data_IF_498538436545
#
_entry.id   IF_498538436545
#
_cell.length_a   1.000
_cell.length_b   1.000
_cell.length_c   1.000
_cell.angle_alpha   90.00
_cell.angle_beta   90.00
_cell.angle_gamma   90.00
#
_symmetry.space_group_name_H-M   'P 1'
#
loop_
_entity.id
_entity.type
_entity.pdbx_description
1 polymer ?
#
# COMPACT_ATOMS: atom_id res chain seq x y z
N UNK A 1 28.82 25.92 -15.84
CA UNK A 1 27.34 25.37 -16.56
C UNK A 1 27.29 24.24 -16.03
N UNK A 2 26.32 24.74 -15.08
CA UNK A 2 25.37 23.38 -14.08
C UNK A 2 23.84 23.47 -15.12
N UNK A 3 24.13 22.54 -16.27
CA UNK A 3 23.07 21.95 -16.80
C UNK A 3 21.40 21.77 -15.55
N UNK A 4 21.15 22.85 -16.00
CA UNK A 4 19.65 22.61 -15.39
C UNK A 4 19.03 21.32 -15.81
N UNK A 5 19.19 20.52 -15.06
CA UNK A 5 18.69 19.38 -15.18
C UNK A 5 16.83 19.55 -15.41
N UNK A 6 16.23 19.35 -16.46
CA UNK A 6 15.13 19.51 -16.56
C UNK A 6 14.20 18.38 -15.73
N UNK A 7 13.88 18.82 -14.42
CA UNK A 7 13.38 17.85 -13.86
C UNK A 7 11.75 16.57 -14.52
N UNK A 8 12.51 15.49 -14.79
CA UNK A 8 11.32 14.43 -15.56
C UNK A 8 9.90 15.05 -15.18
N UNK A 9 9.43 14.77 -15.83
CA UNK A 9 7.89 14.76 -14.63
C UNK A 9 7.57 14.20 -14.21
N UNK A 10 7.92 12.64 -14.54
CA UNK A 10 7.53 11.54 -13.46
C UNK A 10 8.50 11.76 -12.40
N UNK A 11 9.43 12.05 -12.39
CA UNK A 11 9.97 12.59 -10.93
C UNK A 11 9.90 12.78 -9.65
N UNK A 12 8.94 13.80 -10.11
CA UNK A 12 7.67 14.84 -8.79
C UNK A 12 6.87 13.82 -8.39
N UNK A 13 6.20 12.95 -9.18
CA UNK A 13 5.41 12.19 -9.20
C UNK A 13 5.85 10.74 -8.55
N UNK A 14 7.05 10.03 -8.57
CA UNK A 14 7.49 9.03 -8.03
C UNK A 14 7.68 9.50 -5.97
N UNK A 15 8.47 10.84 -6.46
CA UNK A 15 8.47 11.45 -5.05
C UNK A 15 7.25 11.68 -4.01
N UNK A 16 6.24 12.02 -4.90
CA UNK A 16 4.73 11.52 -4.23
C UNK A 16 4.03 9.90 -3.83
N UNK A 17 4.81 9.77 -4.59
CA UNK A 17 4.28 8.14 -4.40
C UNK A 17 5.05 7.70 -3.00
N UNK A 18 6.37 7.90 -3.30
CA UNK A 18 6.98 7.36 -2.24
C UNK A 18 6.61 7.85 -0.40
N UNK A 19 5.98 9.01 -0.61
CA UNK A 19 5.79 9.68 0.35
C UNK A 19 4.51 9.18 1.03
N UNK A 20 2.92 8.89 0.04
CA UNK A 20 2.17 7.96 0.45
C UNK A 20 2.69 6.74 0.62
N UNK A 21 3.03 6.26 0.03
CA UNK A 21 3.50 4.60 0.70
C UNK A 21 4.12 4.72 2.24
N UNK A 22 4.95 6.01 2.73
CA UNK A 22 4.79 6.15 4.09
C UNK A 22 3.75 6.60 4.73
N UNK A 23 3.40 7.33 4.51
CA UNK A 23 1.77 7.62 4.89
C UNK A 23 1.10 6.52 5.50
N UNK A 24 0.70 5.27 4.18
CA UNK A 24 0.15 3.93 4.31
C UNK A 24 1.14 3.56 5.38
N UNK A 25 2.17 3.29 5.77
CA UNK A 25 3.14 2.70 6.85
C UNK A 25 2.72 3.11 8.27
N UNK A 26 2.60 4.57 8.32
CA UNK A 26 2.65 5.64 9.22
C UNK A 26 0.91 5.16 10.10
N UNK A 27 0.43 5.28 9.16
CA UNK A 27 -1.22 5.17 9.59
C UNK A 27 -1.81 3.54 9.37
N UNK A 28 -0.74 2.67 9.32
CA UNK A 28 -1.41 1.11 9.37
C UNK A 28 -2.63 0.87 10.20
N UNK A 29 -2.44 1.53 11.22
CA UNK A 29 -3.30 1.17 12.82
C UNK A 29 -4.41 2.47 12.50
N UNK A 30 -4.49 2.89 11.82
CA UNK A 30 -6.03 3.22 11.86
C UNK A 30 -6.76 3.45 10.08
N UNK A 31 -7.31 2.20 10.29
CA UNK A 31 -7.85 2.15 9.01
C UNK A 31 -8.31 2.84 8.71
N UNK A 32 -9.21 3.58 8.71
CA UNK A 32 -10.39 5.12 7.77
C UNK A 32 -8.70 5.96 7.19
N UNK A 33 -7.86 5.89 7.82
CA UNK A 33 -6.37 6.74 7.18
C UNK A 33 -5.84 5.78 6.41
N UNK A 34 -5.65 5.01 7.26
CA UNK A 34 -4.53 3.57 6.14
C UNK A 34 -5.76 3.65 4.70
N UNK A 35 -6.42 3.56 4.71
CA UNK A 35 -7.98 3.44 3.34
C UNK A 35 -7.50 4.29 2.78
N UNK A 36 -7.78 5.64 2.95
CA UNK A 36 -7.79 6.76 2.14
C UNK A 36 -6.11 6.78 1.92
N UNK A 37 -5.13 6.49 2.76
CA UNK A 37 -4.09 6.65 2.02
C UNK A 37 -3.74 5.86 0.49
N UNK A 38 -4.04 4.82 1.01
CA UNK A 38 -3.64 3.28 -0.05
C UNK A 38 -4.58 3.86 -1.27
N UNK A 39 -5.85 4.24 -0.80
CA UNK A 39 -6.72 4.57 -2.26
C UNK A 39 -5.57 5.34 -3.26
N UNK A 40 -5.15 6.79 -2.31
CA UNK A 40 -3.95 7.70 -3.09
C UNK A 40 -2.90 7.21 -3.80
N UNK A 41 -2.45 6.22 -2.77
CA UNK A 41 -1.39 5.63 -3.13
C UNK A 41 -1.16 4.49 -4.58
N UNK A 42 -2.52 4.01 -4.54
CA UNK A 42 -2.73 2.91 -5.93
C UNK A 42 -3.36 3.99 -7.20
N UNK A 43 -4.18 5.06 -7.07
CA UNK A 43 -4.32 5.96 -7.96
C UNK A 43 -3.04 7.11 -8.26
N UNK A 44 -2.60 6.95 -7.53
CA UNK A 44 -0.75 8.18 -7.51
C UNK A 44 -0.24 7.00 -8.59
N UNK A 45 0.31 5.42 -8.09
CA UNK A 45 0.95 4.63 -8.76
C UNK A 45 0.49 4.23 -10.07
N UNK A 46 -0.73 4.71 -10.47
CA UNK A 46 -1.45 4.35 -12.07
C UNK A 46 -0.67 5.43 -13.01
N UNK A 47 -0.86 7.06 -12.29
CA UNK A 47 -0.76 8.07 -12.93
C UNK A 47 1.01 8.20 -13.24
N UNK A 48 2.07 7.97 -12.28
CA UNK A 48 3.41 7.50 -12.60
C UNK A 48 3.27 6.81 -13.56
N UNK A 49 2.96 5.35 -13.78
CA UNK A 49 3.00 4.51 -14.75
C UNK A 49 2.68 4.87 -16.05
N UNK A 50 1.32 5.71 -16.53
CA UNK A 50 0.98 6.16 -17.48
C UNK A 50 2.02 7.07 -18.14
N UNK A 51 2.63 8.24 -17.27
CA UNK A 51 3.82 9.57 -17.47
C UNK A 51 5.05 8.62 -17.84
N UNK A 52 5.51 7.64 -17.35
CA UNK A 52 6.75 7.02 -17.47
C UNK A 52 5.99 6.22 -19.10
N UNK A 53 5.61 5.44 -19.38
CA UNK A 53 4.93 4.98 -20.27
C UNK A 53 5.08 5.85 -21.82
N UNK A 54 4.56 7.15 -21.42
CA UNK A 54 4.00 8.38 -22.30
C UNK A 54 5.51 8.54 -22.82
N UNK A 55 6.06 8.67 -21.78
CA UNK A 55 7.50 9.47 -22.01
C UNK A 55 9.01 8.07 -22.21
N UNK A 56 8.33 7.35 -22.78
CA UNK A 56 9.18 5.93 -22.70
C UNK A 56 10.59 5.90 -23.58
N UNK A 57 10.25 7.25 -24.37
CA UNK A 57 11.63 7.83 -25.65
C UNK A 57 12.69 8.25 -25.22
N UNK A 58 12.09 8.46 -24.02
CA UNK A 58 13.10 9.53 -23.42
C UNK A 58 13.99 8.30 -22.29
N UNK A 59 13.44 7.43 -22.03
CA UNK A 59 14.26 6.26 -21.71
C UNK A 59 14.91 5.33 -21.98
N UNK A 60 16.23 5.68 -22.09
CA UNK A 60 17.56 4.77 -22.40
C UNK A 60 17.18 3.08 -22.39
N UNK A 61 17.09 2.39 -23.30
CA UNK A 61 16.67 0.94 -23.32
C UNK A 61 15.26 0.68 -22.44
N UNK A 62 14.25 1.61 -22.39
CA UNK A 62 13.22 1.51 -22.01
C UNK A 62 12.08 -0.02 -22.58
N UNK A 63 11.74 -0.31 -23.38
CA UNK A 63 11.11 -1.61 -24.05
C UNK A 63 11.73 -2.63 -23.33
N UNK A 64 12.87 -2.66 -23.56
CA UNK A 64 14.12 -3.78 -22.34
C UNK A 64 13.90 -3.91 -21.28
N UNK A 65 13.90 -3.12 -20.66
CA UNK A 65 13.86 -2.84 -18.76
C UNK A 65 12.34 -3.08 -18.54
N UNK A 66 11.16 -2.24 -19.08
CA UNK A 66 9.98 -2.66 -18.82
C UNK A 66 9.73 -3.86 -19.10
N UNK A 67 9.65 -5.12 -20.20
CA UNK A 67 9.71 -6.16 -20.58
C UNK A 67 9.98 -7.05 -19.31
N UNK A 68 11.53 -6.87 -19.06
CA UNK A 68 12.22 -7.81 -17.97
C UNK A 68 11.80 -7.74 -16.60
N UNK A 69 11.77 -6.26 -16.17
CA UNK A 69 11.73 -6.18 -14.99
C UNK A 69 10.50 -5.89 -14.26
N UNK A 70 9.33 -5.13 -15.15
CA UNK A 70 7.81 -4.91 -15.03
C UNK A 70 7.31 -6.38 -15.36
N UNK A 71 7.16 -6.53 -16.74
CA UNK A 71 5.98 -7.06 -17.19
C UNK A 71 6.20 -9.01 -16.55
N UNK A 72 7.12 -9.00 -17.46
CA UNK A 72 7.42 -10.76 -17.04
C UNK A 72 7.58 -10.92 -15.42
N UNK A 73 8.10 -10.29 -14.36
CA UNK A 73 8.12 -10.20 -13.32
C UNK A 73 6.60 -9.81 -12.21
N UNK A 74 6.15 -8.85 -12.74
CA UNK A 74 4.69 -9.22 -12.30
C UNK A 74 3.73 -9.90 -13.09
N UNK A 75 3.77 -10.45 -14.48
CA UNK A 75 2.59 -11.47 -14.89
C UNK A 75 2.48 -12.61 -13.86
N UNK A 76 3.14 -13.04 -13.02
CA UNK A 76 2.70 -13.93 -12.17
C UNK A 76 2.49 -13.39 -10.40
N UNK A 77 2.79 -12.69 -10.28
CA UNK A 77 2.79 -11.92 -9.04
C UNK A 77 1.39 -11.37 -8.50
N UNK A 78 1.41 -12.45 -7.71
CA UNK A 78 -0.51 -12.24 -6.70
C UNK A 78 -0.28 -10.73 -6.37
N UNK A 79 0.53 -9.88 -5.97
CA UNK A 79 0.50 -8.77 -5.11
C UNK A 79 0.54 -7.71 -5.99
N UNK A 80 0.91 -7.81 -7.41
CA UNK A 80 0.80 -7.32 -8.65
C UNK A 80 -0.06 -6.96 -9.11
N UNK A 81 -1.03 -8.58 -9.44
CA UNK A 81 -2.31 -8.65 -9.52
C UNK A 81 -3.19 -7.96 -8.68
N UNK A 82 -3.16 -8.34 -7.20
CA UNK A 82 -4.38 -7.56 -6.17
C UNK A 82 -4.08 -6.20 -6.90
N UNK A 83 -3.39 -5.49 -6.27
CA UNK A 83 -2.49 -3.75 -6.76
C UNK A 83 -3.78 -3.46 -8.01
N UNK A 84 -3.34 -4.08 -8.93
CA UNK A 84 -4.12 -3.63 -10.70
C UNK A 84 -5.46 -3.66 -10.18
N UNK A 85 -6.20 -5.03 -9.41
CA UNK A 85 -7.37 -5.15 -9.55
C UNK A 85 -7.92 -4.08 -8.17
N UNK A 86 -7.64 -3.96 -7.40
CA UNK A 86 -7.98 -2.97 -6.13
C UNK A 86 -8.09 -1.69 -7.25
N UNK A 87 -7.22 -1.16 -7.54
CA UNK A 87 -6.97 0.31 -8.33
C UNK A 87 -8.14 0.48 -9.67
N UNK A 88 -8.71 -0.35 -9.98
CA UNK A 88 -9.73 -0.70 -10.74
C UNK A 88 -11.26 -0.69 -9.99
N UNK A 89 -11.04 -1.76 -9.51
CA UNK A 89 -12.14 -1.18 -8.08
C UNK A 89 -12.26 0.45 -7.57
N UNK A 90 -11.46 0.49 -7.16
CA UNK A 90 -10.93 2.16 -6.55
C UNK A 90 -11.58 3.07 -7.51
N UNK A 91 -11.37 2.97 -9.28
CA UNK A 91 -11.92 3.49 -10.22
C UNK A 91 -13.38 4.02 -10.30
N UNK A 92 -13.84 2.05 -10.16
CA UNK A 92 -15.05 2.20 -10.82
C UNK A 92 -16.21 1.81 -9.61
N UNK A 93 -16.06 1.27 -8.51
CA UNK A 93 -16.59 1.02 -7.47
C UNK A 93 -17.15 1.39 -6.22
N UNK A 94 -16.17 2.91 -5.86
CA UNK A 94 -15.98 3.15 -4.90
C UNK A 94 -14.47 2.59 -3.83
N UNK A 95 -14.45 2.61 -2.68
CA UNK A 95 -13.16 2.92 -1.97
C UNK A 95 -13.01 1.03 -1.40
N UNK A 96 -11.52 1.05 -1.00
CA UNK A 96 -11.53 -0.39 -0.23
C UNK A 96 -12.46 -1.03 0.72
N UNK A 97 -12.79 -1.96 0.56
CA UNK A 97 -13.29 -2.58 1.39
C UNK A 97 -12.01 -3.15 2.27
N UNK A 98 -11.69 -2.42 3.92
CA UNK A 98 -10.49 -3.64 4.22
C UNK A 98 -11.08 -4.40 5.43
N UNK A 99 -10.97 -5.86 4.63
CA UNK A 99 -11.26 -6.34 6.08
C UNK A 99 -9.83 -7.08 7.27
N UNK A 100 -9.24 -6.12 7.94
CA UNK A 100 -8.00 -6.25 8.42
C UNK A 100 -8.47 -7.57 9.27
N UNK A 101 -7.90 -8.57 9.91
CA UNK A 101 -8.16 -9.23 11.27
C UNK A 101 -6.57 -9.10 11.80
N UNK A 102 -7.12 -9.17 13.22
CA UNK A 102 -6.01 -9.07 14.44
C UNK A 102 -6.04 -9.98 14.68
N UNK A 103 -5.16 -10.76 15.13
CA UNK A 103 -5.25 -11.92 16.23
C UNK A 103 -4.31 -11.28 17.48
N UNK A 104 -5.20 -11.69 18.71
CA UNK A 104 -4.07 -11.44 19.87
C UNK A 104 -4.35 -12.87 20.81
N UNK A 105 -3.32 -13.08 21.24
CA UNK A 105 -3.29 -14.83 22.15
C UNK A 105 -2.62 -14.34 23.12
N UNK A 106 -3.47 -14.87 24.38
CA UNK A 106 -3.18 -14.60 26.35
C UNK A 106 -2.05 -15.86 26.01
N UNK A 107 -0.94 -15.82 26.35
CA UNK A 107 -0.13 -16.86 26.64
C UNK A 107 -0.17 -16.79 27.72
N UNK A 108 -0.78 -18.00 28.98
CA UNK A 108 -0.91 -17.64 30.84
C UNK A 108 0.13 -18.98 31.02
N UNK A 109 0.20 -19.97 30.29
CA UNK A 109 0.93 -21.14 30.66
C UNK A 109 1.81 -21.25 29.55
N UNK A 110 2.85 -22.51 29.96
CA UNK A 110 3.64 -23.01 28.51
C UNK A 110 2.62 -24.44 28.32
N UNK A 111 1.40 -24.86 28.34
CA UNK A 111 0.40 -25.70 28.18
C UNK A 111 -0.36 -24.96 27.08
N UNK A 112 -0.52 -24.94 25.71
CA UNK A 112 -1.05 -24.52 24.55
C UNK A 112 -2.59 -24.23 25.35
N UNK A 113 -3.32 -25.27 25.36
CA UNK A 113 -4.83 -25.58 25.83
C UNK A 113 -5.50 -24.30 27.34
N UNK A 114 -4.39 -23.20 27.45
CA UNK A 114 -4.62 -22.64 28.56
C UNK A 114 -4.76 -21.02 27.85
N UNK A 115 -4.38 -21.40 26.32
CA UNK A 115 -4.31 -19.79 25.34
C UNK A 115 -5.50 -19.37 24.96
N UNK A 116 -5.33 -17.93 25.95
CA UNK A 116 -6.83 -17.35 25.32
C UNK A 116 -6.42 -16.73 23.75
N UNK A 117 -7.10 -16.95 22.90
CA UNK A 117 -7.42 -16.58 21.39
C UNK A 117 -8.03 -15.81 21.28
N UNK A 118 -7.96 -14.19 20.54
CA UNK A 118 -8.92 -12.85 20.48
C UNK A 118 -8.68 -12.94 18.82
N UNK A 119 -9.25 -13.07 18.17
CA UNK A 119 -9.76 -12.80 16.73
C UNK A 119 -10.28 -11.82 16.61
N UNK A 120 -10.09 -10.50 16.02
CA UNK A 120 -11.10 -9.53 15.90
C UNK A 120 -12.20 -9.82 14.62
N UNK A 121 -13.37 -9.86 14.96
CA UNK A 121 -14.79 -9.75 14.09
C UNK A 121 -15.34 -8.27 14.04
N UNK A 122 -15.93 -8.38 13.05
CA UNK A 122 -16.70 -7.25 12.75
C UNK A 122 -17.25 -6.60 13.40
N UNK A 123 -18.13 -7.47 15.05
CA UNK A 123 -18.36 -6.91 16.21
C UNK A 123 -17.86 -6.07 17.08
N UNK A 124 -16.09 -6.48 16.61
CA UNK A 124 -14.98 -5.97 18.03
C UNK A 124 -14.61 -4.56 17.08
N UNK A 125 -15.17 -4.28 15.80
CA UNK A 125 -14.48 -2.77 15.29
C UNK A 125 -14.86 -1.81 15.99
N UNK A 126 -16.58 -1.57 17.14
CA UNK A 126 -16.74 -0.68 17.71
C UNK A 126 -16.44 -0.61 18.91
N UNK A 127 -15.20 -1.59 19.26
CA UNK A 127 -15.05 -1.32 20.83
C UNK A 127 -13.61 -0.43 21.08
N UNK A 128 -13.74 0.26 21.79
CA UNK A 128 -13.17 2.21 21.84
C UNK A 128 -11.97 1.36 22.61
N UNK A 129 -10.41 1.47 21.37
CA UNK A 129 -9.29 1.35 21.95
C UNK A 129 -8.94 2.54 23.29
N UNK A 130 -8.82 1.96 24.13
CA UNK A 130 -8.48 2.71 25.69
C UNK A 130 -7.20 2.45 25.23
N UNK A 131 -6.04 3.15 24.99
CA UNK A 131 -4.53 2.75 25.21
C UNK A 131 -4.40 3.27 26.81
N UNK A 132 -3.71 2.20 27.43
CA UNK A 132 -3.55 2.13 28.99
C UNK A 132 -1.89 2.54 28.62
N UNK A 133 -2.34 3.98 28.90
CA UNK A 133 -0.74 4.79 29.22
C UNK A 133 -0.37 3.98 30.78
N UNK A 134 0.69 3.07 30.39
CA UNK A 134 1.35 2.71 31.41
C UNK A 134 1.62 3.70 32.87
N UNK A 135 1.55 3.86 33.57
CA UNK A 135 1.71 5.16 34.37
C UNK A 135 2.85 4.59 35.46
N UNK A 136 4.11 5.35 35.31
CA UNK A 136 5.02 4.63 36.08
C UNK A 136 4.94 4.24 37.84
#
# INVERSE_FOLDING_TARGET
MESFMTKKPWERRLKDLSHLLKCCIDTYFDPELFRLNLNQFLQTARTVTFIIQKNKNQIIGYDIWYNNNVIEKWKNDPLMAWAKNSRNTIEKQGDLEMYSEAKATLISSYIEENDIEFITNESMLNIGIKKKTMGR
#
